data_IF_476758138809
#
_entry.id   IF_476758138809
#
_cell.length_a   1.000
_cell.length_b   1.000
_cell.length_c   1.000
_cell.angle_alpha   90.00
_cell.angle_beta   90.00
_cell.angle_gamma   90.00
#
_symmetry.space_group_name_H-M   'P 1'
#
loop_
_entity.id
_entity.type
_entity.pdbx_description
1 polymer ?
#
# COMPACT_ATOMS: atom_id res chain seq x y z
N UNK A 1 30.65 51.19 55.87
CA UNK A 1 29.57 51.97 55.13
C UNK A 1 28.54 50.79 54.19
N UNK A 2 27.51 51.87 54.27
CA UNK A 2 25.97 50.40 54.72
C UNK A 2 25.64 50.53 52.73
N UNK A 3 24.81 49.49 52.61
CA UNK A 3 24.33 49.06 51.36
C UNK A 3 22.68 49.79 51.27
N UNK A 4 22.67 50.92 49.60
CA UNK A 4 21.73 51.48 49.17
C UNK A 4 20.63 50.42 48.96
N UNK A 5 19.28 50.51 49.60
CA UNK A 5 18.20 49.67 48.79
C UNK A 5 17.67 50.51 47.42
N UNK A 6 17.49 49.82 46.62
CA UNK A 6 16.86 50.01 45.48
C UNK A 6 15.43 48.59 45.62
N UNK A 7 14.13 49.71 45.55
CA UNK A 7 12.72 48.89 45.51
C UNK A 7 12.65 48.75 44.46
N UNK A 8 11.91 47.37 43.92
CA UNK A 8 11.61 46.92 42.57
C UNK A 8 9.78 47.33 42.51
N UNK A 9 9.57 48.25 41.58
CA UNK A 9 8.32 48.55 41.11
C UNK A 9 7.98 47.18 40.27
N UNK A 10 6.56 46.31 40.58
CA UNK A 10 6.23 45.65 39.90
C UNK A 10 5.28 45.93 39.12
N UNK A 11 5.67 46.11 37.48
CA UNK A 11 4.60 46.33 36.70
C UNK A 11 3.67 44.77 35.88
N UNK A 12 2.60 45.13 36.27
CA UNK A 12 1.02 44.53 36.09
C UNK A 12 0.88 44.31 34.62
N UNK A 13 1.62 43.59 33.96
CA UNK A 13 1.39 43.57 32.29
C UNK A 13 0.23 42.57 32.26
N UNK A 14 -1.43 43.58 32.02
CA UNK A 14 -2.47 42.63 31.12
C UNK A 14 -2.30 42.59 30.08
N UNK A 15 -2.06 41.19 29.50
CA UNK A 15 -1.98 40.38 28.22
C UNK A 15 -3.12 40.43 27.75
N UNK A 16 -3.47 41.08 26.99
CA UNK A 16 -5.18 40.96 25.87
C UNK A 16 -4.68 39.74 25.12
N UNK A 17 -4.75 39.12 24.82
CA UNK A 17 -5.27 37.12 23.69
C UNK A 17 -6.06 37.74 23.36
N UNK A 18 -5.64 38.62 21.86
CA UNK A 18 -6.79 38.91 20.96
C UNK A 18 -6.89 37.18 19.92
N UNK A 19 -7.78 36.62 20.24
CA UNK A 19 -8.24 35.47 19.86
C UNK A 19 -8.60 35.92 18.42
N UNK A 20 -8.11 35.55 17.31
CA UNK A 20 -8.71 35.56 15.74
C UNK A 20 -9.02 34.27 15.79
N UNK A 21 -10.29 34.63 15.53
CA UNK A 21 -11.24 33.42 15.17
C UNK A 21 -10.96 33.60 13.61
N UNK A 22 -10.45 32.88 13.02
CA UNK A 22 -11.05 32.31 11.76
C UNK A 22 -12.33 32.16 11.07
N UNK A 23 -12.80 32.57 10.45
CA UNK A 23 -14.42 31.91 10.18
C UNK A 23 -13.89 30.75 9.28
N UNK A 24 -14.17 30.07 9.87
CA UNK A 24 -14.77 28.69 9.12
C UNK A 24 -15.63 28.56 8.34
N UNK A 25 -15.05 28.89 7.04
CA UNK A 25 -15.98 28.94 5.83
C UNK A 25 -16.80 27.63 5.94
N UNK A 26 -18.09 27.43 6.26
CA UNK A 26 -19.49 26.42 5.84
C UNK A 26 -19.12 25.91 4.80
N UNK A 27 -19.10 24.62 4.58
CA UNK A 27 -19.31 23.91 2.94
C UNK A 27 -20.47 24.50 2.36
N UNK A 28 -20.17 25.47 0.77
CA UNK A 28 -21.04 25.94 0.35
C UNK A 28 -22.37 24.62 -0.19
N UNK A 29 -23.36 25.48 0.46
CA UNK A 29 -24.28 24.04 0.59
C UNK A 29 -24.88 23.97 -0.71
N UNK A 30 -24.42 23.12 -1.29
CA UNK A 30 -24.65 22.93 -3.40
C UNK A 30 -25.97 22.68 -3.18
N UNK A 31 -26.99 23.45 -4.07
CA UNK A 31 -28.37 23.47 -4.35
C UNK A 31 -28.70 22.10 -5.07
N UNK A 32 -29.33 21.53 -4.20
CA UNK A 32 -29.45 20.32 -4.49
C UNK A 32 -30.03 19.94 -5.97
N UNK A 33 -28.73 19.25 -7.07
CA UNK A 33 -28.88 18.58 -8.10
C UNK A 33 -30.22 18.40 -8.53
N UNK A 34 -31.06 18.90 -9.39
CA UNK A 34 -32.25 17.83 -10.34
C UNK A 34 -32.15 16.20 -10.48
N UNK A 35 -30.94 16.39 -10.45
CA UNK A 35 -31.01 14.47 -10.17
C UNK A 35 -30.81 13.43 -9.54
N UNK A 36 -30.10 14.26 -8.18
CA UNK A 36 -30.56 13.92 -6.73
C UNK A 36 -32.19 13.72 -6.70
N UNK A 37 -32.78 14.67 -6.57
CA UNK A 37 -33.87 14.42 -6.36
C UNK A 37 -34.87 13.13 -7.01
N UNK A 38 -34.83 13.40 -8.36
CA UNK A 38 -35.30 12.79 -9.58
C UNK A 38 -34.78 11.45 -9.49
N UNK A 39 -33.68 10.90 -8.69
CA UNK A 39 -33.23 9.16 -9.11
C UNK A 39 -33.36 8.47 -7.44
N UNK A 40 -33.53 9.48 -6.47
CA UNK A 40 -34.04 9.11 -5.06
C UNK A 40 -36.06 8.66 -5.37
N UNK A 41 -36.47 9.67 -5.80
CA UNK A 41 -38.10 9.56 -6.50
C UNK A 41 -38.75 8.34 -7.19
N UNK A 42 -37.87 7.94 -8.10
CA UNK A 42 -37.78 7.15 -8.96
C UNK A 42 -38.47 5.72 -8.50
N UNK A 43 -38.12 5.57 -6.78
CA UNK A 43 -38.37 4.06 -6.90
C UNK A 43 -37.43 2.80 -6.86
N UNK A 44 -36.26 3.28 -7.67
CA UNK A 44 -35.58 2.20 -8.27
C UNK A 44 -34.10 2.51 -7.39
N UNK A 45 -34.19 0.79 -6.80
CA UNK A 45 -32.97 1.03 -5.93
C UNK A 45 -31.55 0.96 -6.98
N UNK A 46 -31.76 0.63 -8.05
CA UNK A 46 -30.38 1.08 -9.00
C UNK A 46 -29.90 2.49 -9.52
N UNK A 47 -30.86 3.06 -9.06
CA UNK A 47 -30.58 4.21 -9.76
C UNK A 47 -30.36 5.50 -8.25
N UNK A 48 -31.17 4.68 -6.99
CA UNK A 48 -31.30 5.42 -6.26
C UNK A 48 -29.48 5.26 -5.05
N UNK A 49 -29.16 4.23 -4.91
CA UNK A 49 -27.81 3.61 -4.23
C UNK A 49 -27.19 4.44 -5.25
N UNK A 50 -26.31 4.74 -6.12
CA UNK A 50 -25.39 5.81 -6.60
C UNK A 50 -25.65 6.99 -5.90
N UNK A 51 -26.76 7.23 -5.63
CA UNK A 51 -27.19 8.75 -5.06
C UNK A 51 -26.70 8.65 -3.91
N UNK A 52 -27.28 7.64 -3.01
CA UNK A 52 -26.93 7.67 -1.48
C UNK A 52 -25.72 7.69 -1.57
N UNK A 53 -24.55 6.71 -2.01
CA UNK A 53 -23.30 6.20 -1.97
C UNK A 53 -22.20 7.48 -2.25
N UNK A 54 -22.52 8.47 -3.03
CA UNK A 54 -22.30 9.35 -3.64
C UNK A 54 -21.77 10.98 -2.51
N UNK A 55 -23.01 10.56 -1.56
CA UNK A 55 -23.04 12.04 -0.20
C UNK A 55 -21.74 11.56 0.38
N UNK A 56 -21.08 10.19 0.41
CA UNK A 56 -19.90 10.33 1.69
C UNK A 56 -18.29 9.83 0.24
N UNK A 57 -18.87 10.09 -0.89
CA UNK A 57 -17.73 10.14 -1.95
C UNK A 57 -16.67 11.56 -1.49
N UNK A 58 -15.88 11.38 -1.87
CA UNK A 58 -14.39 12.34 -1.90
C UNK A 58 -14.67 13.71 -2.63
N UNK A 59 -15.18 13.18 -3.99
CA UNK A 59 -15.56 14.31 -4.63
C UNK A 59 -16.75 15.10 -4.40
N UNK A 60 -17.84 14.72 -3.99
CA UNK A 60 -19.16 15.62 -3.42
C UNK A 60 -18.62 16.44 -2.17
N UNK A 61 -17.58 15.89 -1.36
CA UNK A 61 -17.15 16.89 -0.01
C UNK A 61 -15.92 17.86 -0.79
N UNK A 62 -15.83 18.01 -2.07
CA UNK A 62 -15.12 18.80 -2.68
C UNK A 62 -15.73 19.49 -3.36
N UNK A 63 -17.32 19.45 -3.48
CA UNK A 63 -18.17 20.38 -4.06
C UNK A 63 -18.54 19.79 -5.68
N UNK A 64 -17.81 18.88 -6.10
CA UNK A 64 -18.16 17.86 -7.69
C UNK A 64 -19.60 17.74 -6.86
N UNK A 65 -20.27 17.22 -8.05
CA UNK A 65 -22.02 16.86 -8.76
C UNK A 65 -22.03 16.07 -9.17
N UNK A 66 -23.72 15.11 -9.92
CA UNK A 66 -23.60 13.97 -10.75
C UNK A 66 -22.77 14.41 -12.10
N UNK A 67 -23.36 16.04 -12.56
CA UNK A 67 -23.06 16.55 -13.60
C UNK A 67 -21.60 16.62 -13.67
N UNK A 68 -20.89 16.84 -12.96
CA UNK A 68 -19.24 17.40 -13.15
C UNK A 68 -18.83 15.43 -13.79
N UNK A 69 -19.35 14.78 -13.88
CA UNK A 69 -18.64 13.30 -13.66
C UNK A 69 -19.57 13.02 -15.39
N UNK A 70 -20.89 13.00 -15.23
CA UNK A 70 -21.65 12.68 -16.30
C UNK A 70 -22.53 13.44 -17.08
N UNK A 71 -22.00 15.26 -17.13
CA UNK A 71 -22.70 16.32 -18.12
C UNK A 71 -23.96 16.14 -17.71
N UNK A 72 -24.54 16.46 -18.92
CA UNK A 72 -26.28 16.60 -18.59
C UNK A 72 -26.49 18.17 -17.75
N UNK A 73 -27.76 18.75 -17.97
CA UNK A 73 -27.93 20.33 -16.95
C UNK A 73 -28.62 19.68 -16.06
N UNK A 74 -27.96 20.06 -14.43
CA UNK A 74 -28.31 19.63 -13.14
C UNK A 74 -29.65 20.66 -12.79
N UNK A 75 -29.72 21.60 -13.58
CA UNK A 75 -30.94 22.81 -13.09
C UNK A 75 -32.26 21.96 -13.86
N UNK A 76 -32.40 21.44 -14.57
CA UNK A 76 -33.45 20.97 -15.57
C UNK A 76 -33.83 19.68 -14.42
N UNK A 77 -35.30 19.66 -14.36
CA UNK A 77 -36.29 18.88 -13.59
C UNK A 77 -36.79 17.61 -13.66
N UNK A 78 -36.88 17.84 -15.73
CA UNK A 78 -37.29 16.94 -16.22
C UNK A 78 -35.94 15.77 -17.04
N UNK A 79 -36.76 14.90 -17.58
CA UNK A 79 -35.70 14.02 -18.22
C UNK A 79 -34.28 15.01 -19.50
N UNK A 80 -34.92 16.30 -19.77
CA UNK A 80 -34.07 16.81 -20.37
C UNK A 80 -32.86 16.86 -20.00
N UNK A 81 -32.69 16.86 -18.53
CA UNK A 81 -31.45 16.57 -17.62
C UNK A 81 -30.65 16.16 -18.68
N UNK A 82 -30.78 14.69 -18.86
CA UNK A 82 -29.94 13.69 -19.17
C UNK A 82 -30.41 14.23 -21.35
N UNK A 83 -30.31 15.21 -21.61
CA UNK A 83 -30.02 15.31 -23.00
C UNK A 83 -28.80 15.42 -23.28
N UNK A 84 -28.37 14.37 -24.74
CA UNK A 84 -26.96 14.40 -24.99
C UNK A 84 -26.71 15.71 -25.45
N UNK A 85 -27.34 16.23 -25.85
CA UNK A 85 -27.29 18.00 -26.53
C UNK A 85 -26.96 19.05 -25.54
N UNK A 86 -26.69 18.43 -24.27
CA UNK A 86 -26.46 19.33 -23.38
C UNK A 86 -25.66 18.49 -22.60
N UNK A 87 -24.56 17.71 -23.45
CA UNK A 87 -23.24 17.03 -22.51
C UNK A 87 -23.70 16.45 -21.79
N UNK A 88 -24.88 15.29 -21.83
CA UNK A 88 -24.99 13.94 -21.11
C UNK A 88 -24.21 12.95 -21.87
N UNK A 89 -23.27 12.16 -20.83
CA UNK A 89 -22.32 11.00 -21.05
C UNK A 89 -22.81 10.19 -21.05
N UNK A 90 -24.41 9.45 -20.14
CA UNK A 90 -24.85 8.57 -19.79
C UNK A 90 -23.99 7.79 -18.63
N UNK A 91 -23.77 6.19 -18.75
CA UNK A 91 -22.95 5.67 -18.19
C UNK A 91 -21.77 5.48 -18.81
N UNK A 92 -20.65 5.41 -18.39
CA UNK A 92 -19.77 5.34 -19.41
C UNK A 92 -19.30 3.79 -19.31
N UNK A 93 -18.87 3.22 -20.52
CA UNK A 93 -18.53 1.81 -20.79
C UNK A 93 -16.89 1.93 -20.20
N UNK A 94 -16.23 0.77 -19.68
CA UNK A 94 -14.91 0.16 -19.26
C UNK A 94 -14.13 1.04 -20.29
N UNK A 95 -14.00 1.28 -21.33
CA UNK A 95 -13.07 1.74 -22.41
C UNK A 95 -12.59 3.71 -21.81
N UNK A 96 -14.03 3.70 -21.65
CA UNK A 96 -14.38 5.46 -21.33
C UNK A 96 -13.84 5.93 -19.79
N UNK A 97 -13.85 4.89 -19.13
CA UNK A 97 -13.73 5.14 -17.79
C UNK A 97 -12.59 5.59 -17.22
N UNK A 98 -11.27 5.21 -18.05
CA UNK A 98 -9.72 5.80 -17.93
C UNK A 98 -9.90 7.36 -18.30
N UNK A 99 -10.27 7.46 -19.48
CA UNK A 99 -10.70 8.91 -19.92
C UNK A 99 -11.25 10.03 -19.28
N UNK A 100 -12.57 9.49 -18.96
CA UNK A 100 -13.37 10.33 -17.97
C UNK A 100 -12.63 10.76 -16.63
N UNK A 101 -11.83 9.98 -15.74
CA UNK A 101 -11.24 10.40 -14.50
C UNK A 101 -10.28 10.92 -15.06
N UNK A 102 -9.33 10.90 -16.12
CA UNK A 102 -8.00 11.62 -16.65
C UNK A 102 -8.12 12.87 -16.85
N UNK A 103 -9.51 13.18 -17.24
CA UNK A 103 -10.10 14.96 -17.71
C UNK A 103 -9.90 15.81 -16.31
N UNK A 104 -9.73 15.25 -14.77
CA UNK A 104 -9.56 16.18 -14.08
C UNK A 104 -7.94 15.43 -13.77
N UNK A 105 -7.91 14.47 -13.53
CA UNK A 105 -6.47 13.33 -12.49
C UNK A 105 -5.37 13.77 -13.35
N UNK A 106 -5.56 13.96 -14.75
CA UNK A 106 -4.29 14.16 -15.55
C UNK A 106 -4.08 15.76 -15.35
N UNK A 107 -4.95 16.47 -15.00
CA UNK A 107 -4.62 17.94 -15.13
C UNK A 107 -3.58 19.06 -13.87
N UNK A 108 -2.54 18.85 -14.19
CA UNK A 108 -1.55 19.22 -12.46
C UNK A 108 -2.10 20.85 -11.90
N UNK A 109 -2.98 21.25 -13.55
CA UNK A 109 -3.16 23.18 -12.54
C UNK A 109 -4.81 22.85 -12.36
N UNK A 110 -5.46 21.81 -12.63
CA UNK A 110 -6.65 21.60 -11.75
C UNK A 110 -6.76 20.84 -9.95
N UNK A 111 -6.15 19.67 -10.35
CA UNK A 111 -5.55 19.02 -9.24
C UNK A 111 -5.10 19.98 -8.32
N UNK A 112 -4.11 20.62 -8.77
CA UNK A 112 -3.66 21.84 -7.12
C UNK A 112 -4.25 22.03 -6.73
N UNK A 113 -5.93 22.83 -7.12
CA UNK A 113 -6.66 23.32 -6.23
C UNK A 113 -7.17 22.92 -5.43
N UNK A 114 -7.25 21.48 -5.38
CA UNK A 114 -8.29 20.64 -4.42
C UNK A 114 -6.53 19.98 -3.58
N UNK A 115 -5.86 19.09 -3.89
CA UNK A 115 -4.71 18.69 -3.15
C UNK A 115 -3.31 18.89 -4.18
N UNK A 116 -2.86 19.75 -3.77
CA UNK A 116 -1.13 19.80 -3.57
C UNK A 116 -0.50 18.35 -4.02
N UNK A 117 -0.59 17.73 -3.58
CA UNK A 117 0.43 16.39 -2.98
C UNK A 117 -0.04 15.29 -3.72
N UNK A 118 -1.18 15.40 -4.55
CA UNK A 118 -1.51 14.56 -5.85
C UNK A 118 -0.71 14.42 -6.82
N UNK A 119 -0.54 12.90 -6.77
CA UNK A 119 0.26 13.16 -8.65
C UNK A 119 -0.89 13.06 -9.53
N UNK A 120 -0.23 13.11 -10.79
CA UNK A 120 -1.19 13.15 -11.81
C UNK A 120 -0.80 12.19 -12.94
N UNK A 121 -0.11 11.34 -12.72
CA UNK A 121 0.50 10.51 -13.35
C UNK A 121 -0.33 8.91 -13.39
N UNK A 122 -1.68 8.68 -12.74
CA UNK A 122 -2.18 7.81 -12.99
C UNK A 122 -2.74 7.25 -14.22
N UNK A 123 -3.27 8.15 -15.11
CA UNK A 123 -3.94 7.55 -15.86
C UNK A 123 -2.48 7.08 -17.18
N UNK A 124 -0.98 7.85 -17.05
CA UNK A 124 -0.25 7.78 -17.94
C UNK A 124 -0.07 6.28 -17.55
N UNK A 125 0.25 5.99 -16.09
CA UNK A 125 1.08 4.48 -14.96
C UNK A 125 -0.32 3.51 -15.83
N UNK A 126 -1.46 3.96 -15.52
CA UNK A 126 -2.55 2.90 -16.36
C UNK A 126 -2.37 2.02 -17.82
N UNK A 127 -2.38 3.03 -18.22
CA UNK A 127 -2.24 2.91 -19.73
C UNK A 127 -0.88 2.22 -19.79
N UNK A 128 0.47 1.89 -19.34
CA UNK A 128 1.49 1.14 -19.05
C UNK A 128 1.87 -0.44 -18.52
N UNK A 129 0.28 0.05 -17.88
CA UNK A 129 0.04 -1.37 -17.10
C UNK A 129 -0.20 -2.67 -17.67
N UNK A 130 -0.31 -4.15 -17.23
CA UNK A 130 -1.24 -4.89 -17.86
C UNK A 130 -2.27 -4.70 -18.00
N UNK A 131 -3.36 -4.33 -17.32
CA UNK A 131 -4.73 -4.19 -16.99
C UNK A 131 -4.83 -2.74 -18.04
N UNK A 132 -3.88 -1.99 -18.66
CA UNK A 132 -4.45 -0.86 -18.96
C UNK A 132 -3.46 -1.15 -21.01
N UNK A 133 -3.36 -1.87 -21.01
CA UNK A 133 -2.73 -2.72 -22.65
C UNK A 133 -3.86 -3.34 -22.91
N UNK A 134 -3.75 -4.30 -21.63
CA UNK A 134 -5.45 -5.20 -22.20
C UNK A 134 -6.37 -4.60 -22.60
N UNK A 135 -6.75 -3.43 -21.99
CA UNK A 135 -8.06 -2.91 -22.47
C UNK A 135 -7.67 -1.89 -23.50
N UNK A 136 -6.93 -1.42 -23.80
CA UNK A 136 -6.35 -0.66 -25.15
C UNK A 136 -6.39 -1.49 -26.17
N UNK A 137 -5.29 -2.32 -25.83
CA UNK A 137 -4.36 -3.14 -27.33
C UNK A 137 -5.62 -4.16 -27.80
N UNK A 138 -6.41 -4.88 -26.51
CA UNK A 138 -7.33 -5.96 -26.84
C UNK A 138 -8.51 -5.98 -26.83
N UNK A 139 -9.34 -4.59 -26.57
CA UNK A 139 -10.23 -4.14 -26.04
C UNK A 139 -10.91 -5.17 -24.82
N UNK A 140 -10.05 -6.05 -23.77
CA UNK A 140 -10.42 -6.69 -22.92
C UNK A 140 -11.75 -6.19 -21.72
N UNK A 141 -12.82 -6.53 -22.00
CA UNK A 141 -13.91 -5.62 -21.05
C UNK A 141 -13.67 -6.58 -18.98
N UNK A 142 -13.06 -7.42 -18.95
CA UNK A 142 -12.52 -7.92 -17.89
C UNK A 142 -11.57 -7.34 -16.91
N UNK A 143 -10.70 -6.68 -17.59
CA UNK A 143 -9.36 -5.80 -17.02
C UNK A 143 -9.68 -4.99 -15.82
N UNK A 144 -9.16 -4.53 -14.87
CA UNK A 144 -9.54 -3.97 -14.08
C UNK A 144 -9.57 -2.68 -14.40
N UNK A 145 -10.39 -1.14 -14.39
CA UNK A 145 -10.19 -0.02 -14.62
C UNK A 145 -10.19 0.84 -13.59
N UNK A 146 -10.07 2.24 -13.06
CA UNK A 146 -10.22 3.12 -12.09
C UNK A 146 -11.20 2.66 -11.30
N UNK A 147 -12.61 2.43 -11.95
CA UNK A 147 -13.48 1.55 -10.58
C UNK A 147 -13.50 0.82 -10.28
N UNK A 148 -12.80 -0.21 -10.58
CA UNK A 148 -12.33 -1.88 -10.13
C UNK A 148 -11.71 -1.56 -8.90
N UNK A 149 -10.84 -0.61 -8.45
CA UNK A 149 -10.19 -0.16 -7.21
C UNK A 149 -10.54 1.01 -6.57
N UNK A 150 -11.77 1.80 -7.33
CA UNK A 150 -11.96 2.86 -6.63
C UNK A 150 -13.58 3.01 -6.79
N UNK A 151 -14.31 2.68 -6.20
CA UNK A 151 -15.42 2.28 -6.34
C UNK A 151 -16.56 3.74 -7.02
N UNK A 152 -17.34 3.73 -7.84
CA UNK A 152 -17.75 4.93 -8.17
C UNK A 152 -18.97 5.41 -7.26
N UNK A 153 -18.89 6.07 -7.23
CA UNK A 153 -20.20 6.93 -6.36
C UNK A 153 -20.00 6.99 -4.76
N UNK A 154 -18.44 6.29 -4.24
CA UNK A 154 -18.13 5.74 -3.13
C UNK A 154 -15.90 5.79 -2.89
N UNK A 155 -15.92 7.05 -3.68
CA UNK A 155 -14.61 7.28 -3.94
C UNK A 155 -14.20 7.48 -2.55
N UNK A 156 -13.11 7.03 -1.94
CA UNK A 156 -12.67 7.52 -0.69
C UNK A 156 -11.16 7.53 -0.49
N UNK A 157 -10.12 8.26 -0.21
CA UNK A 157 -9.20 8.72 0.17
C UNK A 157 -7.89 7.40 0.89
N UNK A 158 -7.31 6.61 0.57
CA UNK A 158 -6.19 5.67 0.78
C UNK A 158 -6.48 5.88 2.09
N UNK A 159 -6.29 6.51 3.31
CA UNK A 159 -6.30 7.23 4.41
C UNK A 159 -7.43 6.83 4.95
N UNK A 160 -8.30 6.79 4.41
CA UNK A 160 -9.82 5.99 4.77
C UNK A 160 -10.06 4.85 5.19
N UNK A 161 -10.08 3.85 6.74
CA UNK A 161 -9.94 2.65 6.46
C UNK A 161 -11.47 2.19 5.99
N UNK A 162 -12.39 2.51 5.51
CA UNK A 162 -13.14 2.11 4.68
C UNK A 162 -13.16 2.55 3.15
N UNK A 163 -11.73 2.84 2.63
CA UNK A 163 -11.58 2.98 1.35
C UNK A 163 -11.19 1.27 1.03
N UNK A 164 -11.50 0.92 -0.47
CA UNK A 164 -11.03 -0.51 -1.12
C UNK A 164 -9.25 -0.65 -0.99
N UNK A 165 -9.09 1.00 -1.39
CA UNK A 165 -7.47 0.62 -1.42
C UNK A 165 -7.05 1.64 -0.83
N UNK A 166 -7.51 1.22 1.15
CA UNK A 166 -6.70 1.26 2.26
C UNK A 166 -5.38 0.04 2.10
N UNK A 167 -4.24 0.19 2.69
CA UNK A 167 -3.72 -0.89 3.07
C UNK A 167 -3.88 -2.12 3.48
N UNK A 168 -4.92 -1.93 4.51
CA UNK A 168 -5.78 -3.58 4.92
C UNK A 168 -6.47 -3.67 4.23
N UNK A 169 -6.58 -3.03 3.02
CA UNK A 169 -8.07 -3.29 1.75
C UNK A 169 -7.49 -3.86 0.47
N UNK A 170 -6.47 -3.62 0.30
CA UNK A 170 -5.71 -3.54 -1.20
C UNK A 170 -5.35 -5.32 -1.34
N UNK A 171 -5.15 -6.19 -0.56
CA UNK A 171 -5.49 -7.55 -0.74
C UNK A 171 -6.58 -7.91 -1.04
N UNK A 172 -7.63 -7.71 -0.38
CA UNK A 172 -9.19 -8.44 -0.73
C UNK A 172 -9.56 -7.37 -2.44
N UNK A 173 -9.53 -5.98 -2.46
CA UNK A 173 -9.26 -5.51 -3.56
C UNK A 173 -8.23 -6.36 -4.51
N UNK A 174 -7.64 -6.39 -4.83
CA UNK A 174 -6.94 -7.33 -6.26
C UNK A 174 -7.26 -8.99 -5.96
N UNK A 175 -7.37 -9.47 -4.62
CA UNK A 175 -7.92 -11.22 -4.77
C UNK A 175 -9.71 -10.91 -5.33
N UNK A 176 -10.71 -10.11 -5.75
CA UNK A 176 -11.58 -10.10 -5.90
C UNK A 176 -11.52 -10.77 -7.20
N UNK A 177 -10.62 -10.18 -7.90
CA UNK A 177 -10.56 -11.01 -9.35
C UNK A 177 -9.34 -12.17 -8.98
N UNK A 178 -8.15 -11.89 -8.68
CA UNK A 178 -7.28 -12.54 -8.96
C UNK A 178 -7.22 -13.85 -7.65
N UNK A 179 -8.12 -14.14 -6.90
CA UNK A 179 -8.52 -15.26 -6.67
C UNK A 179 -9.94 -15.93 -6.60
N UNK A 180 -10.15 -15.41 -7.78
CA UNK A 180 -11.72 -15.89 -8.49
C UNK A 180 -10.74 -16.86 -9.89
N UNK A 181 -10.64 -17.75 -9.62
CA UNK A 181 -10.30 -19.09 -10.25
C UNK A 181 -11.21 -19.34 -12.02
N UNK A 182 -12.26 -19.23 -11.67
CA UNK A 182 -12.94 -19.18 -13.30
C UNK A 182 -13.24 -17.57 -13.84
N UNK A 183 -12.74 -16.84 -13.00
CA UNK A 183 -12.53 -15.25 -13.49
C UNK A 183 -11.00 -15.64 -14.20
N UNK A 184 -10.06 -16.04 -13.70
CA UNK A 184 -8.23 -15.81 -14.48
C UNK A 184 -8.26 -17.08 -15.28
N UNK A 185 -8.95 -17.94 -15.48
CA UNK A 185 -8.63 -19.05 -15.88
C UNK A 185 -8.42 -18.51 -17.39
N UNK A 186 -9.13 -17.82 -18.12
CA UNK A 186 -8.55 -17.26 -19.83
C UNK A 186 -7.13 -16.69 -19.76
N UNK A 187 -6.37 -16.45 -18.46
CA UNK A 187 -5.09 -15.27 -18.31
C UNK A 187 -4.17 -16.37 -17.64
N UNK A 188 -4.62 -17.44 -17.97
CA UNK A 188 -3.73 -18.46 -17.19
C UNK A 188 -2.73 -17.68 -15.84
N UNK A 189 -3.38 -17.22 -15.08
CA UNK A 189 -2.79 -16.53 -13.91
C UNK A 189 -3.48 -17.63 -12.61
N UNK A 190 -2.62 -18.21 -11.64
CA UNK A 190 -2.37 -18.78 -11.08
C UNK A 190 -3.71 -17.81 -9.63
N UNK A 191 -4.06 -18.85 -9.10
CA UNK A 191 -5.19 -17.77 -7.84
C UNK A 191 -5.01 -18.16 -6.44
N UNK A 192 -3.94 -18.44 -6.19
CA UNK A 192 -3.04 -18.54 -4.74
C UNK A 192 -2.43 -17.55 -3.74
N UNK A 193 -2.00 -16.46 -4.91
CA UNK A 193 -1.92 -15.81 -4.19
C UNK A 193 -2.22 -15.04 -2.77
N UNK A 194 -3.17 -14.50 -2.87
CA UNK A 194 -3.97 -14.05 -2.34
C UNK A 194 -4.03 -14.57 -0.62
N UNK A 195 -3.97 -15.90 -1.04
CA UNK A 195 -3.86 -16.76 0.25
C UNK A 195 -2.61 -16.99 0.49
N UNK A 196 -1.49 -17.34 -0.39
CA UNK A 196 0.01 -17.36 0.12
C UNK A 196 0.44 -15.77 0.74
N UNK A 197 -0.17 -15.17 0.16
CA UNK A 197 0.25 -13.39 0.66
C UNK A 197 -0.25 -13.32 2.07
N UNK A 198 -1.52 -14.01 2.64
CA UNK A 198 -2.06 -14.17 3.85
C UNK A 198 -1.31 -14.89 4.96
N UNK A 199 -0.40 -15.87 4.46
CA UNK A 199 0.42 -16.80 4.93
C UNK A 199 2.08 -15.89 5.24
N UNK A 200 1.85 -14.63 4.70
CA UNK A 200 3.53 -14.10 4.88
C UNK A 200 3.74 -13.03 6.13
N UNK A 201 4.93 -13.07 5.85
CA UNK A 201 4.96 -12.14 7.29
C UNK A 201 5.03 -10.66 7.15
N UNK A 202 4.83 -10.17 6.00
CA UNK A 202 4.09 -8.69 5.62
C UNK A 202 2.75 -8.94 6.37
N UNK A 203 1.68 -9.55 5.80
CA UNK A 203 0.74 -9.75 6.10
C UNK A 203 0.91 -9.97 7.57
N UNK A 204 1.10 -10.78 8.42
CA UNK A 204 1.26 -10.86 9.53
C UNK A 204 1.47 -9.37 10.21
N UNK A 205 2.45 -8.76 9.69
CA UNK A 205 2.72 -7.34 10.38
C UNK A 205 2.30 -6.45 10.52
N UNK A 206 1.06 -6.36 9.23
CA UNK A 206 0.62 -5.71 8.61
C UNK A 206 -0.87 -5.28 9.57
N UNK A 207 -1.45 -6.92 9.87
CA UNK A 207 -2.92 -7.05 10.36
C UNK A 207 -2.71 -7.19 11.47
N UNK A 208 -2.14 -8.19 11.92
CA UNK A 208 -2.12 -8.51 13.43
C UNK A 208 -1.21 -7.65 14.24
N UNK A 209 0.22 -7.01 13.53
CA UNK A 209 0.66 -6.25 14.61
C UNK A 209 0.43 -4.64 14.48
N UNK A 210 -0.52 -4.53 13.26
CA UNK A 210 -1.49 -2.88 12.74
C UNK A 210 -0.12 -2.02 12.10
N UNK A 211 0.95 -2.72 11.66
CA UNK A 211 2.43 -2.07 11.19
C UNK A 211 1.92 -1.79 9.68
N UNK A 212 1.08 -0.60 9.07
CA UNK A 212 0.96 -0.14 7.87
C UNK A 212 2.03 0.46 7.00
N UNK A 213 3.57 -0.05 6.98
CA UNK A 213 4.58 -0.20 6.22
C UNK A 213 4.80 -1.03 5.95
N UNK A 214 4.06 -1.94 6.26
CA UNK A 214 4.74 -3.88 5.89
C UNK A 214 3.34 -3.44 4.52
N UNK A 215 4.54 -4.03 3.14
CA UNK A 215 3.96 -3.95 2.29
C UNK A 215 2.97 -5.05 1.49
N UNK A 216 1.82 -4.48 0.74
CA UNK A 216 1.07 -5.13 0.26
C UNK A 216 0.75 -5.09 -1.33
N UNK A 217 -0.10 -5.65 -2.09
CA UNK A 217 0.21 -6.28 -3.43
C UNK A 217 0.52 -5.02 -4.41
N UNK A 218 0.20 -3.72 -3.95
CA UNK A 218 0.45 -2.57 -4.81
C UNK A 218 1.95 -2.38 -4.18
N UNK A 219 2.75 -2.44 -3.52
CA UNK A 219 4.00 -1.99 -3.11
C UNK A 219 5.01 -2.96 -3.98
N UNK A 220 4.57 -3.83 -4.73
CA UNK A 220 5.54 -5.14 -5.25
C UNK A 220 4.83 -4.58 -6.64
N UNK A 221 4.16 -5.13 -7.17
CA UNK A 221 3.56 -4.82 -8.15
C UNK A 221 3.30 -3.64 -9.08
N UNK A 222 3.28 -2.67 -8.41
CA UNK A 222 2.42 -0.92 -8.60
C UNK A 222 1.30 -1.11 -8.35
N UNK A 223 0.56 0.21 -8.20
CA UNK A 223 -0.69 0.33 -8.21
C UNK A 223 -1.45 0.84 -9.54
N UNK A 224 -1.37 2.33 -10.35
CA UNK A 224 -1.95 2.74 -11.45
C UNK A 224 -1.03 1.38 -12.09
N UNK A 225 0.12 1.57 -12.34
CA UNK A 225 1.28 0.77 -13.13
C UNK A 225 1.40 -0.77 -13.36
N UNK A 226 0.27 -1.49 -12.44
CA UNK A 226 0.45 -2.77 -12.01
C UNK A 226 0.84 -3.60 -12.91
N UNK A 227 1.72 -4.27 -13.03
CA UNK A 227 2.66 -5.03 -13.49
C UNK A 227 3.18 -6.47 -12.51
N UNK A 228 3.33 -7.51 -13.21
CA UNK A 228 4.20 -8.89 -12.70
C UNK A 228 5.96 -7.87 -12.73
N UNK A 229 6.45 -8.30 -11.32
CA UNK A 229 7.80 -7.31 -11.50
C UNK A 229 8.58 -8.65 -12.39
N UNK A 230 9.39 -8.18 -13.45
CA UNK A 230 10.59 -9.13 -13.59
C UNK A 230 11.48 -9.56 -13.12
N UNK A 231 11.76 -11.35 -13.30
CA UNK A 231 13.10 -11.40 -12.64
C UNK A 231 14.13 -11.21 -12.48
N UNK A 232 14.14 -10.22 -13.18
CA UNK A 232 15.68 -9.29 -13.25
C UNK A 232 15.95 -8.09 -11.56
N UNK A 233 14.03 -7.76 -11.68
CA UNK A 233 13.89 -6.72 -10.78
C UNK A 233 13.41 -6.95 -9.62
N UNK A 234 13.12 -8.66 -9.08
CA UNK A 234 12.93 -8.87 -7.80
C UNK A 234 13.68 -8.42 -6.72
N UNK A 235 15.21 -7.88 -7.14
CA UNK A 235 16.17 -7.65 -5.84
C UNK A 235 16.18 -5.87 -6.03
N UNK A 236 15.78 -5.54 -7.40
CA UNK A 236 15.07 -3.69 -6.76
C UNK A 236 13.76 -3.63 -5.51
N UNK A 237 12.75 -4.68 -6.48
CA UNK A 237 11.62 -4.31 -5.47
C UNK A 237 11.71 -4.76 -3.84
N UNK A 238 12.74 -5.58 -3.39
CA UNK A 238 12.73 -6.47 -2.26
C UNK A 238 13.80 -4.94 -1.31
N UNK A 239 14.57 -4.64 -2.31
CA UNK A 239 15.38 -3.77 -1.84
C UNK A 239 15.22 -1.96 -1.49
N UNK A 240 13.60 -1.56 -2.11
CA UNK A 240 13.24 -0.37 -1.75
C UNK A 240 13.30 -0.11 -0.24
N UNK A 241 12.78 -1.23 0.40
CA UNK A 241 12.53 -1.43 1.84
C UNK A 241 14.18 -2.36 2.43
N UNK A 242 14.40 -3.31 2.34
CA UNK A 242 15.28 -4.21 2.88
C UNK A 242 16.79 -3.71 2.27
N UNK A 243 17.01 -2.50 1.96
CA UNK A 243 18.19 -2.19 1.26
C UNK A 243 19.93 -2.73 1.52
N UNK A 244 19.75 -2.64 2.88
CA UNK A 244 21.19 -3.63 3.67
C UNK A 244 21.37 -4.85 2.96
N UNK A 245 20.18 -5.54 2.75
CA UNK A 245 20.34 -7.25 2.11
C UNK A 245 20.63 -7.24 0.99
N UNK A 246 20.26 -6.45 0.08
CA UNK A 246 19.79 -6.06 -1.74
C UNK A 246 21.38 -5.87 -1.71
N UNK A 247 22.12 -5.14 -0.84
CA UNK A 247 23.55 -4.80 -0.80
C UNK A 247 24.35 -5.89 -1.08
N UNK A 248 24.14 -6.36 0.28
CA UNK A 248 24.70 -7.67 0.65
C UNK A 248 24.42 -8.89 -0.32
N UNK A 249 23.19 -8.76 -0.54
CA UNK A 249 23.00 -9.62 -1.80
C UNK A 249 23.80 -9.51 -2.86
N UNK A 250 24.18 -8.21 -3.77
CA UNK A 250 24.24 -7.85 -4.85
C UNK A 250 26.05 -7.73 -4.72
N UNK A 251 26.59 -7.80 -3.99
CA UNK A 251 27.93 -8.38 -3.62
C UNK A 251 28.26 -9.99 -3.32
N UNK A 252 27.31 -10.67 -3.10
CA UNK A 252 27.38 -12.38 -3.02
C UNK A 252 27.69 -12.67 -4.48
N UNK A 253 28.16 -14.17 -4.19
CA UNK A 253 28.34 -15.03 -5.56
C UNK A 253 27.07 -15.42 -6.32
N UNK A 254 25.98 -15.31 -5.34
CA UNK A 254 24.59 -15.84 -5.46
C UNK A 254 24.16 -14.63 -6.73
N UNK A 255 24.25 -13.89 -6.62
CA UNK A 255 23.87 -12.38 -7.34
C UNK A 255 24.01 -12.83 -9.07
N UNK A 256 25.48 -12.95 -9.36
CA UNK A 256 25.61 -13.33 -10.57
C UNK A 256 25.52 -14.82 -10.87
N UNK A 257 25.12 -15.50 -10.28
CA UNK A 257 24.54 -17.04 -10.50
C UNK A 257 23.12 -17.17 -10.90
N UNK A 258 22.23 -16.45 -10.12
CA UNK A 258 21.12 -16.26 -10.36
C UNK A 258 20.80 -15.32 -11.37
N UNK A 259 21.61 -14.36 -11.52
CA UNK A 259 21.47 -13.26 -13.36
C UNK A 259 21.63 -14.53 -14.33
N UNK A 260 22.49 -15.31 -14.21
CA UNK A 260 22.92 -16.41 -14.97
C UNK A 260 21.89 -17.76 -15.36
N UNK A 261 21.05 -18.16 -14.13
CA UNK A 261 20.45 -18.90 -14.40
C UNK A 261 19.08 -18.30 -14.42
N UNK A 262 18.70 -17.13 -14.73
CA UNK A 262 17.53 -16.70 -14.74
C UNK A 262 16.75 -16.75 -13.69
N UNK A 263 17.24 -17.01 -11.94
CA UNK A 263 16.82 -17.12 -11.17
C UNK A 263 16.24 -16.11 -10.25
N UNK A 264 15.13 -15.82 -9.43
CA UNK A 264 14.50 -14.65 -9.45
C UNK A 264 15.40 -13.60 -7.98
N UNK A 265 16.21 -13.82 -7.45
CA UNK A 265 17.21 -13.00 -6.53
C UNK A 265 16.65 -13.58 -5.55
N UNK A 266 16.11 -12.65 -4.53
CA UNK A 266 15.71 -12.82 -3.12
C UNK A 266 14.52 -13.83 -3.01
N UNK A 267 13.83 -13.85 -4.09
CA UNK A 267 12.65 -14.85 -4.19
C UNK A 267 13.25 -16.55 -4.12
N UNK A 268 14.03 -16.75 -4.50
CA UNK A 268 14.68 -17.68 -5.04
C UNK A 268 15.20 -18.51 -3.77
N UNK A 269 15.16 -17.77 -2.46
CA UNK A 269 15.29 -18.52 -0.81
C UNK A 269 14.35 -17.96 -0.21
N UNK A 270 13.25 -16.56 0.05
CA UNK A 270 12.45 -16.61 0.17
C UNK A 270 10.85 -16.50 -0.16
N UNK A 271 10.75 -17.15 -1.31
CA UNK A 271 9.62 -17.06 -1.94
C UNK A 271 9.24 -15.65 -2.62
N UNK A 272 7.68 -15.59 -2.90
CA UNK A 272 7.36 -14.17 -3.74
C UNK A 272 5.92 -13.79 -2.83
N UNK A 273 5.41 -14.35 -2.47
CA UNK A 273 3.89 -14.43 -2.29
C UNK A 273 3.63 -14.79 -0.49
N UNK A 274 3.99 -15.97 -0.50
CA UNK A 274 4.39 -16.92 1.15
C UNK A 274 5.42 -16.37 1.70
N UNK A 275 6.04 -15.08 1.83
CA UNK A 275 7.16 -14.68 2.43
C UNK A 275 7.30 -15.01 4.00
N UNK A 276 7.98 -16.15 4.33
CA UNK A 276 8.09 -16.55 5.62
C UNK A 276 9.31 -15.70 6.48
N UNK A 277 8.96 -15.60 7.70
CA UNK A 277 10.10 -14.97 8.52
C UNK A 277 11.15 -15.60 8.37
N UNK A 278 12.61 -14.84 8.34
CA UNK A 278 13.68 -15.22 8.32
C UNK A 278 14.02 -16.19 9.96
N UNK A 279 14.22 -17.39 9.45
CA UNK A 279 14.99 -18.29 10.46
C UNK A 279 15.98 -19.37 10.51
N UNK A 280 17.03 -19.33 11.28
CA UNK A 280 17.68 -20.24 11.66
C UNK A 280 17.87 -21.76 10.77
N UNK A 281 16.80 -22.33 10.76
CA UNK A 281 16.21 -23.61 9.73
C UNK A 281 16.65 -23.02 8.45
N UNK A 282 16.50 -21.92 8.09
CA UNK A 282 16.81 -21.52 6.31
C UNK A 282 18.20 -21.73 6.16
N UNK A 283 19.17 -21.58 6.78
CA UNK A 283 20.68 -21.92 7.01
C UNK A 283 20.89 -23.28 6.74
N UNK A 284 21.68 -23.73 6.19
CA UNK A 284 22.55 -25.31 6.04
C UNK A 284 21.59 -26.45 4.90
N UNK A 285 21.58 -27.28 5.39
CA UNK A 285 21.44 -28.76 4.34
C UNK A 285 20.19 -29.63 5.24
N UNK A 286 20.30 -29.16 6.01
CA UNK A 286 18.56 -30.04 7.01
C UNK A 286 17.39 -29.87 6.35
N UNK A 287 16.45 -30.30 7.36
CA UNK A 287 14.82 -29.86 6.93
C UNK A 287 14.12 -28.76 6.78
N UNK A 288 13.88 -28.14 6.14
CA UNK A 288 13.93 -26.27 5.78
C UNK A 288 14.57 -25.61 5.30
N UNK A 289 16.23 -26.20 5.28
CA UNK A 289 16.97 -25.33 4.88
C UNK A 289 16.97 -24.95 3.10
N UNK A 290 17.37 -23.49 2.47
CA UNK A 290 17.26 -22.97 1.28
C UNK A 290 18.35 -23.32 0.56
N UNK A 291 19.43 -23.60 1.45
CA UNK A 291 20.47 -23.74 0.80
C UNK A 291 20.22 -25.34 0.28
N UNK A 292 19.70 -26.06 0.52
CA UNK A 292 19.71 -27.69 0.18
C UNK A 292 19.28 -27.97 -1.43
N UNK A 293 18.18 -26.85 -1.54
CA UNK A 293 17.71 -26.96 -2.81
C UNK A 293 18.68 -27.02 -3.90
N UNK A 294 19.44 -26.54 -3.74
CA UNK A 294 21.04 -25.96 -5.03
C UNK A 294 22.31 -26.62 -4.56
N UNK A 295 22.42 -27.26 -3.48
CA UNK A 295 23.87 -27.72 -2.64
C UNK A 295 23.72 -28.95 -2.20
N UNK A 296 24.40 -29.78 -2.37
CA UNK A 296 25.16 -30.77 -1.62
C UNK A 296 26.09 -31.33 -0.34
N UNK A 297 25.83 -31.42 0.01
CA UNK A 297 26.55 -31.85 1.64
C UNK A 297 28.71 -31.97 0.72
N UNK A 298 28.44 -32.62 -0.25
CA UNK A 298 29.73 -32.84 -0.67
C UNK A 298 30.38 -31.70 -1.69
N UNK A 299 29.50 -30.66 -1.81
CA UNK A 299 29.99 -29.67 -2.59
C UNK A 299 30.63 -28.53 -1.89
N UNK A 300 31.48 -27.47 -1.93
CA UNK A 300 31.69 -25.73 -1.55
C UNK A 300 30.78 -25.59 -1.19
N UNK A 301 29.62 -25.27 -1.93
CA UNK A 301 28.29 -24.63 -1.02
C UNK A 301 27.48 -25.08 0.05
N UNK A 302 27.63 -26.27 -0.32
CA UNK A 302 27.00 -27.39 0.84
C UNK A 302 28.06 -27.27 1.87
N UNK A 303 28.93 -27.51 1.76
CA UNK A 303 30.03 -27.47 3.26
C UNK A 303 30.04 -25.88 3.95
N UNK A 304 30.35 -24.72 3.34
CA UNK A 304 29.73 -23.25 3.74
C UNK A 304 28.22 -23.22 3.75
N UNK A 305 27.19 -23.68 3.66
CA UNK A 305 25.86 -24.06 4.13
C UNK A 305 26.30 -24.51 5.57
N UNK A 306 26.69 -25.35 5.71
CA UNK A 306 26.59 -26.21 6.95
C UNK A 306 27.58 -25.44 8.06
N UNK A 307 28.90 -24.77 7.92
CA UNK A 307 29.51 -23.87 8.37
C UNK A 307 29.46 -22.72 8.49
N UNK A 308 28.14 -21.81 8.43
CA UNK A 308 27.33 -20.83 8.54
C UNK A 308 26.62 -21.59 9.79
N UNK A 309 26.03 -22.52 9.03
CA UNK A 309 24.73 -22.75 10.38
C UNK A 309 25.37 -23.61 11.51
N UNK A 310 26.40 -24.24 11.58
CA UNK A 310 27.52 -24.54 13.02
C UNK A 310 27.69 -23.27 13.66
N UNK A 311 28.59 -22.11 12.92
CA UNK A 311 29.02 -20.85 13.94
C UNK A 311 27.76 -20.23 14.04
N UNK A 312 26.35 -20.32 13.82
CA UNK A 312 25.33 -19.94 14.12
C UNK A 312 25.19 -20.57 15.55
N UNK A 313 25.02 -22.03 15.15
CA UNK A 313 24.34 -22.78 16.40
C UNK A 313 25.13 -22.25 17.90
N UNK A 314 26.77 -22.52 17.48
CA UNK A 314 27.71 -22.65 18.41
C UNK A 314 27.48 -20.98 18.91
N UNK A 315 27.45 -19.81 18.37
CA UNK A 315 27.08 -18.27 18.50
C UNK A 315 25.78 -18.22 19.42
N UNK A 316 24.86 -18.99 19.28
CA UNK A 316 23.34 -19.20 19.93
C UNK A 316 23.66 -19.91 21.62
N UNK A 317 24.66 -20.85 21.26
CA UNK A 317 25.20 -21.74 22.76
C UNK A 317 25.88 -20.86 23.45
N UNK A 318 26.88 -20.24 23.30
CA UNK A 318 27.40 -19.08 24.10
C UNK A 318 26.48 -17.89 24.50
N UNK A 319 25.84 -17.61 23.69
CA UNK A 319 25.10 -16.34 24.06
C UNK A 319 23.74 -16.81 24.91
N UNK A 320 23.31 -18.20 25.54
CA UNK A 320 22.82 -18.77 26.44
C UNK A 320 23.53 -18.82 27.54
N UNK A 321 24.61 -19.09 27.33
CA UNK A 321 25.06 -19.69 28.64
C UNK A 321 25.34 -18.29 29.11
N UNK A 322 26.02 -17.04 28.22
CA UNK A 322 26.35 -15.77 28.99
C UNK A 322 25.13 -15.21 29.33
N UNK A 323 24.18 -15.60 28.89
CA UNK A 323 22.77 -15.09 29.47
C UNK A 323 22.44 -15.46 30.33
N UNK A 324 22.83 -16.79 30.64
CA UNK A 324 22.56 -17.41 32.06
C UNK A 324 23.41 -17.12 33.27
N UNK A 325 24.54 -16.90 32.88
CA UNK A 325 25.81 -16.30 33.91
C UNK A 325 25.32 -15.43 34.40
N UNK A 326 25.37 -14.19 33.37
CA UNK A 326 24.22 -12.88 33.82
C UNK A 326 23.35 -12.59 34.66
N UNK A 327 22.05 -13.39 35.02
CA UNK A 327 21.26 -13.66 35.52
C UNK A 327 21.30 -14.65 36.64
N UNK A 328 22.68 -15.35 36.78
CA UNK A 328 23.26 -15.81 38.15
C UNK A 328 23.99 -14.34 39.27
N UNK A 329 24.26 -13.56 37.96
CA UNK A 329 25.19 -12.82 39.30
C UNK A 329 23.93 -11.80 39.38
N UNK A 330 23.56 -11.36 38.65
CA UNK A 330 22.27 -10.57 39.10
C UNK A 330 21.53 -10.82 40.27
N UNK A 331 21.03 -11.86 40.47
CA UNK A 331 20.49 -12.89 41.80
C UNK A 331 21.71 -13.06 42.59
N UNK A 332 22.83 -12.85 42.80
CA UNK A 332 23.98 -12.31 43.49
C UNK A 332 24.08 -10.50 44.12
N UNK A 333 23.42 -10.17 43.38
CA UNK A 333 23.42 -8.59 43.76
C UNK A 333 24.48 -8.03 43.13
N UNK A 334 25.12 -8.30 41.77
CA UNK A 334 26.04 -7.70 41.10
C UNK A 334 25.50 -6.58 40.08
N UNK A 335 25.68 -5.81 39.71
CA UNK A 335 25.33 -4.71 38.44
C UNK A 335 26.13 -5.50 36.93
N UNK A 336 24.59 -5.92 36.84
CA UNK A 336 25.15 -6.69 35.31
C UNK A 336 24.43 -5.73 33.99
N UNK A 337 23.26 -4.29 34.09
CA UNK A 337 22.56 -4.23 33.21
C UNK A 337 23.44 -3.70 31.96
N UNK A 338 24.83 -3.45 31.78
CA UNK A 338 25.55 -3.04 30.78
C UNK A 338 25.56 -4.34 29.96
N UNK A 339 26.32 -5.26 30.68
CA UNK A 339 26.36 -6.76 30.01
C UNK A 339 25.16 -7.18 29.62
N UNK A 340 23.85 -7.06 30.09
CA UNK A 340 22.65 -7.90 29.29
C UNK A 340 22.39 -6.82 28.18
N UNK A 341 22.45 -5.72 28.52
CA UNK A 341 22.25 -4.79 27.16
C UNK A 341 23.33 -5.10 26.06
N UNK A 342 24.37 -4.89 25.99
CA UNK A 342 25.32 -5.90 24.90
C UNK A 342 25.19 -6.80 24.50
N UNK A 343 24.48 -7.58 25.37
CA UNK A 343 24.26 -9.55 24.91
C UNK A 343 22.69 -8.90 24.11
N UNK A 344 22.12 -8.34 24.32
CA UNK A 344 21.03 -7.86 23.24
C UNK A 344 21.62 -7.92 22.14
N UNK A 345 22.29 -6.72 21.65
CA UNK A 345 22.89 -6.25 20.84
C UNK A 345 23.92 -6.93 19.89
N UNK A 346 24.36 -8.43 20.40
CA UNK A 346 25.00 -9.28 20.00
C UNK A 346 24.62 -10.36 19.16
#
# INVERSE_FOLDING_TARGET
MRPGSLAALGGLGLSVSLSLAWPSAAPAQQAAESCVTCHLEMGDDRLAAPVKAFAEDIHAAKGFGCASCHGGDPKEAGMEAMDPAKGYLGKPDRQQVPQLCGRCHSDARFMKRYNPALRVDQVTEYVTSVHGRRLRELGDPKVAVCVSCHPAHAIRPPSDPRSSVHPLKVAETCGSCHADAPYMAPYKIPTDQLQKYKGSVHWKTMAEKGDLSAPTCNDCHGNHGAAPPGISWVGNVCGQCHTVMAELFAKSRHAKVFTQLGAPGCATCHENHEIKEASDEMLGLGEGAVCAACHAAGDKGGKGAADMRALLDGLRGETDKARTILLQAEHAGMEVSQAQFELKGA
#
